data_IF_412778636624
#
_entry.id   IF_412778636624
#
_cell.length_a   1.000
_cell.length_b   1.000
_cell.length_c   1.000
_cell.angle_alpha   90.00
_cell.angle_beta   90.00
_cell.angle_gamma   90.00
#
_symmetry.space_group_name_H-M   'P 1'
#
loop_
_entity.id
_entity.type
_entity.pdbx_description
1 polymer ?
#
# COMPACT_ATOMS: atom_id res chain seq x y z
N UNK A 1 -9.05 -15.72 -12.44
CA UNK A 1 -8.30 -16.01 -11.49
C UNK A 1 -6.90 -15.19 -11.66
N UNK A 2 -6.65 -14.28 -10.48
CA UNK A 2 -5.47 -13.64 -10.42
C UNK A 2 -4.54 -14.05 -10.06
N UNK A 3 -3.39 -14.53 -10.78
CA UNK A 3 -2.12 -15.45 -10.69
C UNK A 3 -1.30 -14.99 -9.55
N UNK A 4 -1.44 -14.89 -7.82
CA UNK A 4 -0.49 -14.92 -7.61
C UNK A 4 0.93 -14.39 -7.79
N UNK A 5 1.38 -13.64 -8.10
CA UNK A 5 2.95 -13.20 -8.37
C UNK A 5 4.04 -13.25 -7.44
N UNK A 6 4.36 -13.77 -7.41
CA UNK A 6 5.67 -14.37 -6.22
C UNK A 6 6.56 -13.15 -6.36
N UNK A 7 6.69 -12.16 -5.75
CA UNK A 7 7.76 -11.08 -5.27
C UNK A 7 8.78 -11.67 -4.99
N UNK A 8 9.69 -10.74 -5.96
CA UNK A 8 11.28 -11.18 -5.55
C UNK A 8 12.07 -10.34 -4.38
N UNK A 9 13.06 -10.67 -3.99
CA UNK A 9 13.40 -9.97 -2.87
C UNK A 9 13.87 -8.43 -2.58
N UNK A 10 14.20 -8.21 -3.89
CA UNK A 10 14.04 -6.43 -4.29
C UNK A 10 12.69 -5.57 -4.22
N UNK A 11 12.08 -6.20 -5.11
CA UNK A 11 10.29 -5.95 -4.91
C UNK A 11 10.16 -5.82 -3.45
N UNK A 12 10.22 -7.07 -2.93
CA UNK A 12 9.59 -6.67 -1.24
C UNK A 12 10.35 -5.63 -0.92
N UNK A 13 11.82 -5.66 -0.55
CA UNK A 13 12.56 -4.34 0.00
C UNK A 13 11.99 -3.25 0.02
N UNK A 14 11.69 -2.74 -1.11
CA UNK A 14 11.47 -1.68 -1.90
C UNK A 14 9.87 -1.19 -1.74
N UNK A 15 9.09 -1.91 -1.64
CA UNK A 15 7.62 -2.76 -0.41
C UNK A 15 8.11 -1.86 1.34
N UNK A 16 8.48 -2.64 1.52
CA UNK A 16 8.87 -2.71 3.24
C UNK A 16 9.90 -0.97 3.71
N UNK A 17 10.63 -0.86 2.75
CA UNK A 17 11.42 0.86 2.97
C UNK A 17 10.31 1.62 2.44
N UNK A 18 9.32 1.78 1.71
CA UNK A 18 8.19 2.60 1.45
C UNK A 18 7.53 2.91 2.53
N UNK A 19 6.79 1.34 3.44
CA UNK A 19 6.08 1.22 4.41
C UNK A 19 6.90 1.56 5.70
N UNK A 20 8.03 1.45 5.88
CA UNK A 20 8.94 1.96 6.95
C UNK A 20 8.85 3.58 7.03
N UNK A 21 9.07 4.49 6.04
CA UNK A 21 9.73 5.65 5.49
C UNK A 21 7.89 6.11 6.19
N UNK A 22 6.52 5.54 5.63
CA UNK A 22 5.42 6.12 5.98
C UNK A 22 5.00 5.58 7.39
N UNK A 23 5.64 4.90 8.07
CA UNK A 23 5.52 4.57 8.99
C UNK A 23 6.21 5.54 10.46
N UNK A 24 6.89 6.11 10.08
CA UNK A 24 8.04 7.37 10.81
C UNK A 24 7.11 8.76 11.16
N UNK A 25 6.26 8.78 9.86
CA UNK A 25 4.94 10.05 9.94
C UNK A 25 4.14 9.70 10.91
N UNK A 26 4.22 8.44 11.79
CA UNK A 26 3.21 8.70 12.34
C UNK A 26 3.42 8.86 13.83
N UNK A 27 2.63 9.53 14.17
CA UNK A 27 2.70 9.66 15.69
C UNK A 27 3.07 8.99 16.90
N UNK A 28 3.79 8.39 17.90
CA UNK A 28 4.32 7.45 18.64
C UNK A 28 3.35 6.41 19.33
N UNK A 29 1.98 7.06 19.09
CA UNK A 29 0.40 6.74 19.67
C UNK A 29 0.07 6.05 19.01
N UNK A 30 0.31 6.20 17.94
CA UNK A 30 -0.37 4.91 16.98
C UNK A 30 -0.05 3.67 16.79
N UNK A 31 -0.75 2.87 17.17
CA UNK A 31 -0.62 1.44 16.87
C UNK A 31 -0.64 0.84 15.35
N UNK A 32 0.32 0.67 14.60
CA UNK A 32 0.47 0.90 13.44
C UNK A 32 0.51 -0.52 12.46
N UNK A 33 0.51 -1.10 13.41
CA UNK A 33 0.57 -2.58 13.16
C UNK A 33 1.19 -3.87 14.43
N UNK A 34 1.04 -5.07 14.14
CA UNK A 34 1.65 -5.99 15.03
C UNK A 34 1.75 -7.33 14.16
N UNK A 35 2.80 -7.98 14.88
CA UNK A 35 2.80 -9.77 14.40
C UNK A 35 2.61 -10.45 14.64
N UNK A 36 1.55 -10.80 14.51
CA UNK A 36 0.76 -12.47 15.12
C UNK A 36 1.69 -13.46 15.87
N UNK A 37 0.80 -14.48 15.88
CA UNK A 37 1.58 -15.46 16.74
C UNK A 37 2.26 -16.48 15.75
N UNK A 38 2.42 -16.29 14.43
CA UNK A 38 2.73 -16.85 13.26
C UNK A 38 3.85 -15.76 13.02
N UNK A 39 4.10 -14.52 12.93
CA UNK A 39 5.21 -13.80 12.55
C UNK A 39 4.25 -13.40 11.41
N UNK A 40 3.06 -13.22 11.17
CA UNK A 40 2.58 -12.38 10.20
C UNK A 40 2.52 -10.83 10.60
N UNK A 41 3.12 -10.02 9.65
CA UNK A 41 2.59 -8.84 10.00
C UNK A 41 1.17 -8.31 9.62
N UNK A 42 0.36 -7.87 11.18
CA UNK A 42 -0.92 -7.17 11.04
C UNK A 42 -0.91 -5.76 11.02
N UNK A 43 -1.59 -5.10 10.34
CA UNK A 43 -2.03 -3.58 10.22
C UNK A 43 -3.18 -3.61 10.98
N UNK A 44 -2.66 -2.53 12.04
CA UNK A 44 -3.87 -2.15 12.46
C UNK A 44 -5.16 -1.56 11.41
N UNK A 45 -6.33 -2.16 12.18
CA UNK A 45 -7.57 -1.56 11.35
C UNK A 45 -7.78 -0.40 10.48
N UNK A 46 -7.42 0.57 11.08
CA UNK A 46 -7.70 2.44 10.55
C UNK A 46 -6.29 2.29 9.96
N UNK A 47 -5.14 2.19 9.84
CA UNK A 47 -4.12 1.84 8.94
C UNK A 47 -4.52 0.88 7.72
N UNK A 48 -4.71 -0.06 8.04
CA UNK A 48 -5.33 -0.62 6.38
C UNK A 48 -5.58 -0.16 6.08
N UNK A 49 -7.12 0.49 6.87
CA UNK A 49 -8.35 1.57 5.48
C UNK A 49 -7.37 2.54 5.32
N UNK A 50 -6.42 3.33 5.86
CA UNK A 50 -5.95 4.91 5.25
C UNK A 50 -5.00 3.89 3.97
N UNK A 51 -4.30 3.05 4.06
CA UNK A 51 -3.52 2.58 2.75
C UNK A 51 -4.60 2.08 1.59
N UNK A 52 -6.13 1.16 2.17
CA UNK A 52 -6.36 0.98 1.02
C UNK A 52 -6.70 2.09 0.24
N UNK A 53 -7.43 3.26 0.79
CA UNK A 53 -8.03 4.38 0.42
C UNK A 53 -7.05 5.30 -0.43
N UNK A 54 -6.01 4.98 0.17
CA UNK A 54 -4.63 5.75 -0.50
C UNK A 54 -4.02 5.10 -2.00
N UNK A 55 -4.17 3.94 -1.72
CA UNK A 55 -4.00 2.93 -2.88
C UNK A 55 -5.17 3.63 -4.23
N UNK A 56 -6.55 3.37 -3.44
CA UNK A 56 -7.69 3.18 -4.61
C UNK A 56 -7.41 4.61 -4.96
N UNK A 57 -7.46 5.91 -4.22
CA UNK A 57 -6.71 7.25 -4.32
C UNK A 57 -6.09 7.26 -6.25
N UNK A 58 -5.15 6.44 -5.95
CA UNK A 58 -3.96 6.55 -7.16
C UNK A 58 -4.15 5.38 -8.37
N UNK A 59 -5.25 4.85 -8.15
CA UNK A 59 -5.99 4.03 -9.37
C UNK A 59 -6.66 4.67 -9.84
N UNK A 60 -7.60 5.75 -9.10
CA UNK A 60 -8.87 6.32 -10.03
C UNK A 60 -7.83 7.79 -10.43
N UNK A 61 -6.85 8.13 -9.99
CA UNK A 61 -6.35 9.16 -10.92
C UNK A 61 -5.15 9.07 -11.85
N UNK A 62 -4.70 7.54 -12.20
CA UNK A 62 -4.11 7.19 -13.13
C UNK A 62 -5.71 6.27 -14.38
N UNK A 63 -6.46 5.98 -13.78
CA UNK A 63 -7.89 6.21 -14.86
C UNK A 63 -7.83 7.84 -15.70
N UNK A 64 -8.27 8.35 -14.58
CA UNK A 64 -8.35 10.12 -15.21
C UNK A 64 -7.41 10.17 -16.50
N UNK A 65 -5.81 10.21 -15.59
CA UNK A 65 -5.51 10.90 -16.78
C UNK A 65 -5.62 9.38 -18.57
N UNK A 66 -5.91 8.18 -17.93
CA UNK A 66 -5.80 7.60 -19.42
C UNK A 66 -7.01 8.16 -19.85
N UNK A 67 -8.62 8.24 -19.50
CA UNK A 67 -9.41 8.80 -20.18
C UNK A 67 -9.15 10.31 -20.81
N UNK A 68 -8.42 10.96 -20.42
CA UNK A 68 -8.09 12.39 -20.04
C UNK A 68 -7.19 12.19 -22.16
N UNK A 69 -6.04 11.62 -22.18
CA UNK A 69 -5.25 10.75 -23.39
C UNK A 69 -6.39 10.30 -24.06
N UNK A 70 -7.30 9.45 -23.95
CA UNK A 70 -8.06 9.02 -24.92
C UNK A 70 -9.04 9.90 -25.36
N UNK A 71 -9.48 10.80 -24.72
CA UNK A 71 -10.64 11.76 -25.11
C UNK A 71 -9.47 12.86 -26.28
N UNK A 72 -8.50 13.22 -26.12
CA UNK A 72 -7.63 14.01 -26.61
C UNK A 72 -7.00 13.40 -28.26
N UNK A 73 -7.23 11.98 -28.65
CA UNK A 73 -6.90 11.28 -29.50
C UNK A 73 -7.83 11.20 -30.59
#
# INVERSE_FOLDING_TARGET
MARERRLGARELEEIFTAFAEAMRELPPDIDAGWLDAQGELRLAPDIARKLRTARRVRELLREWRQRERENES
#
